data_IF_727203911487
#
_entry.id   IF_727203911487
#
_cell.length_a   1.000
_cell.length_b   1.000
_cell.length_c   1.000
_cell.angle_alpha   90.00
_cell.angle_beta   90.00
_cell.angle_gamma   90.00
#
_symmetry.space_group_name_H-M   'P 1'
#
loop_
_entity.id
_entity.type
_entity.pdbx_description
1 polymer ?
#
# COMPACT_ATOMS: atom_id res chain seq x y z
N UNK A 1 3.89 -15.25 12.76
CA UNK A 1 5.32 -15.04 13.10
C UNK A 1 5.11 -15.68 14.17
N UNK A 2 6.71 -16.19 14.92
CA UNK A 2 6.83 -16.41 16.24
C UNK A 2 8.23 -15.19 16.75
N UNK A 3 8.02 -14.94 18.07
CA UNK A 3 9.25 -13.93 18.71
C UNK A 3 9.63 -14.84 19.62
N UNK A 4 10.97 -15.06 19.39
CA UNK A 4 12.21 -15.24 20.58
C UNK A 4 12.49 -14.83 21.92
N UNK A 5 13.38 -15.41 22.57
CA UNK A 5 13.51 -14.64 23.73
C UNK A 5 13.80 -13.28 23.94
N UNK A 6 14.79 -12.93 22.81
CA UNK A 6 15.42 -11.60 22.49
C UNK A 6 14.18 -10.80 21.87
N UNK A 7 13.20 -11.16 21.09
CA UNK A 7 12.25 -10.32 20.44
C UNK A 7 12.42 -10.21 19.05
N UNK A 8 13.00 -11.06 18.71
CA UNK A 8 13.38 -11.45 16.90
C UNK A 8 12.33 -11.69 16.70
N UNK A 9 11.68 -11.36 15.81
CA UNK A 9 10.44 -12.24 14.66
C UNK A 9 11.55 -13.02 13.97
N UNK A 10 10.69 -14.29 13.49
CA UNK A 10 10.73 -15.19 12.80
C UNK A 10 9.52 -15.45 12.11
N UNK A 11 9.79 -15.21 10.95
CA UNK A 11 8.40 -15.54 10.02
C UNK A 11 7.93 -17.03 9.86
N UNK A 12 6.81 -17.66 10.18
CA UNK A 12 6.70 -19.07 10.00
C UNK A 12 6.03 -19.41 8.79
N UNK A 13 4.79 -18.83 8.64
CA UNK A 13 4.49 -18.75 7.38
C UNK A 13 3.98 -17.55 6.64
N UNK A 14 3.82 -17.14 5.39
CA UNK A 14 3.01 -16.41 4.97
C UNK A 14 1.72 -17.07 3.88
N UNK A 15 0.64 -16.56 3.50
CA UNK A 15 -0.44 -17.05 2.83
C UNK A 15 -1.01 -15.72 2.22
N UNK A 16 -1.02 -15.09 1.50
CA UNK A 16 -1.68 -14.11 0.25
C UNK A 16 -3.18 -14.79 -0.41
N UNK A 17 -4.21 -14.18 -0.65
CA UNK A 17 -5.10 -14.49 -1.52
C UNK A 17 -5.87 -13.66 -1.72
N UNK A 18 -5.80 -12.55 -2.68
CA UNK A 18 -6.38 -11.41 -4.00
C UNK A 18 -8.32 -11.41 -3.56
N UNK A 19 -8.30 -10.21 -2.99
CA UNK A 19 -9.89 -10.35 -3.12
C UNK A 19 -10.18 -8.85 -3.23
N UNK A 20 -11.43 -8.84 -4.72
CA UNK A 20 -11.87 -7.73 -5.06
C UNK A 20 -12.84 -6.57 -4.04
N UNK A 21 -11.98 -6.62 -2.69
CA UNK A 21 -12.71 -5.66 -1.78
C UNK A 21 -12.62 -3.97 -1.93
N UNK A 22 -11.54 -3.27 -2.29
CA UNK A 22 -11.41 -2.04 -2.93
C UNK A 22 -11.89 -1.51 -3.82
N UNK A 23 -12.39 -2.76 -5.31
CA UNK A 23 -12.75 -2.38 -6.30
C UNK A 23 -14.40 -2.14 -5.89
N UNK A 24 -14.79 -3.14 -5.46
CA UNK A 24 -16.33 -3.00 -4.97
C UNK A 24 -16.62 -1.88 -4.31
N UNK A 25 -15.98 -1.32 -3.18
CA UNK A 25 -16.11 -0.42 -2.28
C UNK A 25 -15.94 0.97 -3.04
N UNK A 26 -15.04 1.10 -3.64
CA UNK A 26 -14.62 2.36 -4.46
C UNK A 26 -15.62 2.60 -5.97
N UNK A 27 -16.34 1.49 -6.26
CA UNK A 27 -17.08 2.11 -6.86
C UNK A 27 -18.80 1.76 -6.84
N UNK A 28 -19.04 1.03 -6.10
CA UNK A 28 -20.57 0.81 -5.13
C UNK A 28 -20.74 1.70 -3.83
N UNK A 29 -19.51 1.54 -2.91
CA UNK A 29 -19.84 1.85 -1.80
C UNK A 29 -20.24 0.72 -0.75
N UNK A 30 -20.08 -0.63 -1.00
CA UNK A 30 -20.36 -1.80 -0.58
C UNK A 30 -19.44 -2.94 -1.05
N UNK A 31 -19.40 -3.80 -0.07
CA UNK A 31 -18.37 -5.36 -0.60
C UNK A 31 -20.27 -5.69 -1.03
N UNK A 32 -20.12 -6.15 -2.36
CA UNK A 32 -21.24 -6.99 -2.41
C UNK A 32 -21.02 -8.52 -1.86
N UNK A 33 -22.13 -9.36 -2.53
CA UNK A 33 -22.58 -10.45 -1.76
C UNK A 33 -21.79 -11.63 -2.22
N UNK A 34 -21.19 -11.69 -2.95
CA UNK A 34 -20.36 -12.80 -3.61
C UNK A 34 -18.90 -12.20 -3.23
N UNK A 35 -18.20 -11.08 -3.15
CA UNK A 35 -16.52 -11.36 -2.45
C UNK A 35 -16.82 -11.30 -0.92
N UNK A 36 -18.31 -10.82 0.01
CA UNK A 36 -18.58 -11.30 1.48
C UNK A 36 -18.23 -12.75 1.20
N UNK A 37 -18.64 -13.53 0.54
CA UNK A 37 -18.53 -15.29 -0.20
C UNK A 37 -17.44 -15.65 0.23
N UNK A 38 -16.59 -15.12 -1.12
CA UNK A 38 -15.64 -15.14 -1.27
C UNK A 38 -14.64 -15.11 0.32
N UNK A 39 -14.51 -14.04 0.43
CA UNK A 39 -13.63 -13.54 1.93
C UNK A 39 -13.74 -14.28 3.19
N UNK A 40 -15.22 -14.85 3.47
CA UNK A 40 -15.98 -15.64 4.70
C UNK A 40 -14.80 -17.49 4.07
N UNK A 41 -14.73 -17.33 3.21
CA UNK A 41 -14.21 -19.06 2.48
C UNK A 41 -12.63 -18.37 3.18
N UNK A 42 -11.73 -17.81 2.62
CA UNK A 42 -10.70 -17.34 3.00
C UNK A 42 -10.31 -17.62 4.01
N UNK A 43 -10.75 -16.76 5.30
CA UNK A 43 -10.90 -16.61 6.57
C UNK A 43 -10.90 -18.41 7.25
N UNK A 44 -12.25 -18.56 6.69
CA UNK A 44 -12.02 -20.32 6.90
C UNK A 44 -11.49 -20.95 7.06
N UNK A 45 -10.07 -20.27 5.61
CA UNK A 45 -9.12 -21.47 5.21
C UNK A 45 -7.85 -21.24 6.28
N UNK A 46 -7.71 -19.90 6.47
CA UNK A 46 -7.23 -19.50 7.39
C UNK A 46 -7.33 -19.73 9.05
N UNK A 47 -8.10 -19.98 9.90
CA UNK A 47 -8.97 -20.31 10.48
C UNK A 47 -8.03 -21.87 10.67
N UNK A 48 -8.48 -22.72 9.71
CA UNK A 48 -8.07 -23.98 9.38
C UNK A 48 -6.35 -24.24 9.63
N UNK A 49 -5.49 -23.74 8.90
CA UNK A 49 -4.48 -23.06 9.02
C UNK A 49 -3.81 -23.13 10.21
N UNK A 50 -4.06 -21.99 10.80
CA UNK A 50 -3.88 -21.29 12.50
C UNK A 50 -4.41 -22.57 13.34
N UNK A 51 -5.08 -23.56 13.34
CA UNK A 51 -5.83 -24.79 14.13
C UNK A 51 -5.16 -25.45 13.69
N UNK A 52 -4.02 -25.67 12.88
CA UNK A 52 -2.94 -26.85 12.59
C UNK A 52 -1.78 -26.43 13.49
N UNK A 53 -1.80 -25.15 13.81
CA UNK A 53 -0.30 -24.63 14.58
C UNK A 53 -0.94 -24.62 16.47
N UNK A 54 -2.33 -25.04 16.68
CA UNK A 54 -2.49 -24.48 17.68
C UNK A 54 -2.98 -23.67 18.49
N UNK A 55 -3.33 -22.53 17.07
CA UNK A 55 -3.53 -20.89 17.56
C UNK A 55 -5.22 -20.93 16.91
N UNK A 56 -6.04 -19.95 18.42
CA UNK A 56 -7.01 -20.28 17.92
C UNK A 56 -7.62 -18.91 17.30
N UNK A 57 -8.77 -18.05 16.78
CA UNK A 57 -9.39 -16.77 16.13
C UNK A 57 -9.10 -15.94 17.69
N UNK A 58 -9.06 -16.29 18.63
CA UNK A 58 -8.89 -15.75 19.80
C UNK A 58 -7.32 -14.78 20.50
N UNK A 59 -6.84 -15.79 19.73
CA UNK A 59 -4.97 -15.43 19.44
C UNK A 59 -4.58 -14.72 18.14
N UNK A 60 -5.62 -14.17 17.80
CA UNK A 60 -5.01 -13.72 16.28
C UNK A 60 -5.87 -12.49 16.58
N UNK A 61 -4.79 -11.41 15.55
CA UNK A 61 -4.82 -10.12 15.38
C UNK A 61 -5.32 -9.93 13.61
N UNK A 62 -6.62 -9.80 13.50
CA UNK A 62 -6.98 -9.46 12.32
C UNK A 62 -7.64 -7.92 12.14
N UNK A 63 -6.80 -7.35 11.59
CA UNK A 63 -6.87 -6.29 10.80
C UNK A 63 -7.97 -5.53 9.58
N UNK A 64 -8.37 -4.70 9.60
CA UNK A 64 -8.63 -3.99 8.17
C UNK A 64 -8.54 -2.83 7.75
N UNK A 65 -8.06 -2.26 6.86
CA UNK A 65 -7.98 -0.76 6.66
C UNK A 65 -8.77 -0.09 5.48
N UNK A 66 -8.68 0.39 4.62
CA UNK A 66 -9.08 1.67 4.20
C UNK A 66 -10.53 1.25 3.20
N UNK A 67 -10.40 0.32 2.59
CA UNK A 67 -11.82 -0.40 1.79
C UNK A 67 -12.86 -0.99 2.69
N UNK A 68 -12.40 -1.40 4.27
CA UNK A 68 -13.52 -1.73 5.27
C UNK A 68 -14.06 -0.23 5.53
N UNK A 69 -13.08 0.49 6.04
CA UNK A 69 -13.40 1.75 6.58
C UNK A 69 -14.71 2.67 6.18
N UNK A 70 -14.23 2.38 4.27
CA UNK A 70 -14.84 2.98 3.49
C UNK A 70 -16.38 2.39 3.20
N UNK A 71 -16.74 1.01 3.52
CA UNK A 71 -17.69 0.45 2.97
C UNK A 71 -18.81 0.64 3.71
N UNK A 72 -19.79 0.83 3.48
CA UNK A 72 -21.40 1.17 3.87
C UNK A 72 -22.00 0.34 5.15
N UNK A 73 -21.62 -1.20 4.35
CA UNK A 73 -22.14 -2.05 5.07
C UNK A 73 -20.95 -2.90 6.00
N UNK A 74 -20.08 -1.95 6.07
CA UNK A 74 -18.86 -2.93 7.03
C UNK A 74 -19.27 -3.53 8.38
N UNK A 75 -20.56 -3.28 9.38
CA UNK A 75 -20.48 -3.82 10.64
C UNK A 75 -21.49 -4.80 10.29
N UNK A 76 -21.83 -5.14 9.37
CA UNK A 76 -22.66 -6.74 9.17
C UNK A 76 -21.66 -7.51 8.41
N UNK A 77 -20.94 -7.38 7.87
CA UNK A 77 -19.68 -7.96 7.24
C UNK A 77 -18.79 -8.20 8.00
N UNK A 78 -18.48 -7.48 9.25
CA UNK A 78 -17.43 -7.48 10.53
C UNK A 78 -18.30 -8.68 11.61
N UNK A 79 -19.74 -8.38 11.54
CA UNK A 79 -20.54 -9.29 12.35
C UNK A 79 -20.55 -10.85 11.45
N UNK A 80 -20.86 -11.06 10.60
CA UNK A 80 -20.60 -12.03 9.53
C UNK A 80 -19.53 -12.57 9.69
N UNK A 81 -18.02 -12.10 9.85
CA UNK A 81 -16.61 -13.20 9.65
C UNK A 81 -16.90 -13.19 11.64
N UNK A 82 -17.36 -12.63 12.27
CA UNK A 82 -16.91 -13.09 13.73
C UNK A 82 -18.07 -14.46 14.02
N UNK A 83 -19.10 -14.21 13.84
CA UNK A 83 -19.96 -15.81 13.79
C UNK A 83 -19.48 -16.57 12.95
N UNK A 84 -19.27 -16.44 11.71
CA UNK A 84 -18.38 -17.65 10.76
C UNK A 84 -17.49 -18.56 10.90
N UNK A 85 -16.51 -17.17 11.61
CA UNK A 85 -14.74 -17.59 11.67
C UNK A 85 -14.52 -17.56 12.93
N UNK A 86 -14.72 -16.43 13.59
CA UNK A 86 -14.33 -16.09 15.21
C UNK A 86 -13.34 -15.10 15.34
N UNK A 87 -12.78 -14.43 13.84
CA UNK A 87 -12.43 -14.11 14.29
C UNK A 87 -12.81 -12.48 14.06
N UNK A 88 -12.08 -11.38 14.88
CA UNK A 88 -12.30 -10.24 15.71
C UNK A 88 -12.08 -9.31 14.92
N UNK A 89 -13.00 -8.32 13.83
CA UNK A 89 -11.81 -7.53 12.92
C UNK A 89 -11.82 -6.21 13.80
N UNK A 90 -10.98 -5.83 13.38
CA UNK A 90 -10.22 -4.32 13.82
C UNK A 90 -9.89 -3.33 13.12
N UNK A 91 -10.75 -2.71 12.42
CA UNK A 91 -10.83 -1.62 11.68
C UNK A 91 -9.61 -0.01 11.76
N UNK A 92 -8.87 -0.40 11.17
CA UNK A 92 -7.72 0.71 11.70
C UNK A 92 -7.79 2.10 11.17
N UNK A 93 -7.55 3.42 11.56
CA UNK A 93 -8.13 4.22 11.43
C UNK A 93 -6.89 4.90 10.32
N UNK A 94 -6.96 5.90 9.61
CA UNK A 94 -5.78 6.68 9.14
C UNK A 94 -4.81 7.04 9.32
N UNK A 95 -4.37 7.38 11.14
CA UNK A 95 -3.83 8.10 11.62
C UNK A 95 -3.26 6.53 12.89
N UNK A 96 -3.91 5.21 12.81
CA UNK A 96 -3.50 4.34 13.41
C UNK A 96 -2.63 3.72 11.99
N UNK A 97 -3.21 3.54 10.93
CA UNK A 97 -2.30 3.11 9.67
C UNK A 97 -1.13 3.86 9.56
N UNK A 98 -0.83 5.26 9.53
CA UNK A 98 0.03 5.86 9.43
C UNK A 98 1.30 5.85 9.99
N UNK A 99 0.93 5.92 11.63
CA UNK A 99 1.59 5.49 13.10
C UNK A 99 2.29 3.98 12.58
N UNK A 100 1.52 3.38 12.56
CA UNK A 100 2.17 1.71 12.03
C UNK A 100 2.90 1.87 11.18
N UNK A 101 2.84 2.20 9.89
CA UNK A 101 3.73 2.46 8.66
C UNK A 101 5.19 3.53 8.92
N UNK A 102 4.69 4.23 9.73
CA UNK A 102 6.00 5.04 10.25
C UNK A 102 7.07 4.18 11.15
N UNK A 103 6.80 3.26 11.94
CA UNK A 103 7.12 2.42 13.02
C UNK A 103 7.83 0.94 12.04
N UNK A 104 7.18 0.54 11.33
CA UNK A 104 7.66 -0.16 10.19
C UNK A 104 8.72 0.30 9.53
N UNK A 105 8.72 1.85 8.77
CA UNK A 105 9.65 2.11 8.03
C UNK A 105 11.44 2.34 8.90
N UNK A 106 10.98 3.04 9.97
CA UNK A 106 11.65 3.23 10.86
C UNK A 106 12.15 2.37 11.68
N UNK A 107 12.22 0.82 11.61
CA UNK A 107 12.49 -0.07 12.14
C UNK A 107 13.48 -0.48 10.72
N UNK A 108 12.99 -0.65 9.62
CA UNK A 108 13.42 -1.33 8.58
C UNK A 108 14.87 -0.28 8.09
N UNK A 109 15.08 0.63 8.42
CA UNK A 109 16.00 2.22 7.99
C UNK A 109 16.80 2.19 9.31
N UNK A 110 16.30 2.11 10.24
CA UNK A 110 17.67 1.84 11.89
C UNK A 110 18.94 2.04 11.53
N UNK A 111 19.08 0.71 10.82
CA UNK A 111 20.46 0.29 10.68
C UNK A 111 21.25 0.41 9.56
N UNK A 112 20.75 1.18 8.33
CA UNK A 112 20.94 1.61 7.40
C UNK A 112 21.28 2.84 7.11
N UNK A 113 22.57 3.08 6.17
CA UNK A 113 23.77 4.07 5.73
C UNK A 113 22.12 5.56 5.42
N UNK A 114 21.46 5.84 6.37
CA UNK A 114 20.16 6.63 6.15
C UNK A 114 20.41 7.59 7.18
N UNK A 115 20.60 8.83 6.83
CA UNK A 115 20.88 10.23 7.25
C UNK A 115 19.41 10.84 8.39
N UNK A 116 18.29 9.70 9.09
CA UNK A 116 17.14 10.22 9.04
C UNK A 116 16.89 10.99 10.20
N UNK A 117 17.95 11.26 11.11
CA UNK A 117 17.80 11.19 12.63
C UNK A 117 18.30 12.93 12.36
N UNK A 118 18.79 13.15 11.24
CA UNK A 118 19.64 14.79 10.73
C UNK A 118 19.12 15.57 9.69
N UNK A 119 18.22 14.89 8.77
CA UNK A 119 17.84 15.34 6.95
C UNK A 119 16.63 14.91 7.41
N UNK A 120 15.58 16.34 6.71
CA UNK A 120 14.45 16.08 5.93
C UNK A 120 14.22 15.08 5.24
N UNK A 121 13.18 14.31 5.71
CA UNK A 121 13.02 12.82 5.03
C UNK A 121 11.15 13.02 4.39
N UNK A 122 11.12 12.80 3.08
CA UNK A 122 9.61 12.45 2.68
C UNK A 122 9.39 10.72 2.85
N UNK A 123 8.25 10.48 3.04
CA UNK A 123 7.61 9.05 3.07
C UNK A 123 6.56 9.13 2.22
N UNK A 124 6.93 8.48 0.84
CA UNK A 124 5.53 7.74 0.10
C UNK A 124 5.31 6.54 0.49
N UNK A 125 3.81 6.53 0.21
CA UNK A 125 3.19 4.95 0.31
C UNK A 125 1.94 5.22 -0.35
N UNK A 126 1.78 4.54 -1.53
CA UNK A 126 1.05 4.62 -2.70
C UNK A 126 0.22 3.43 -1.94
N UNK A 127 -1.21 3.52 -1.88
CA UNK A 127 -2.41 2.22 -1.35
C UNK A 127 -3.34 2.19 -2.51
N UNK A 128 -4.28 0.84 -2.27
CA UNK A 128 -5.17 0.79 -3.18
C UNK A 128 -6.53 2.27 -3.10
N UNK A 129 -6.78 3.00 -2.09
CA UNK A 129 -7.51 4.22 -1.85
C UNK A 129 -7.30 5.56 -1.99
N UNK A 130 -5.43 5.48 -1.28
CA UNK A 130 -5.01 6.91 -0.80
C UNK A 130 -3.85 6.29 -1.20
N UNK A 131 -2.91 7.84 -1.03
CA UNK A 131 -2.01 7.81 -1.04
C UNK A 131 -1.42 8.70 0.29
N UNK A 132 -0.60 8.51 0.76
CA UNK A 132 0.43 8.97 2.17
C UNK A 132 1.43 9.58 1.85
N UNK A 133 1.46 10.77 2.36
CA UNK A 133 2.63 11.63 2.62
C UNK A 133 2.79 11.97 3.54
N UNK A 134 4.44 11.25 4.27
CA UNK A 134 4.44 11.59 5.48
C UNK A 134 6.09 12.41 5.50
N UNK A 135 5.62 13.90 6.50
CA UNK A 135 6.76 14.38 6.22
C UNK A 135 7.49 14.35 7.83
N UNK A 136 9.00 14.18 7.38
CA UNK A 136 10.06 13.93 8.78
C UNK A 136 10.93 15.16 8.58
N UNK A 137 10.99 16.04 9.88
CA UNK A 137 11.80 16.24 9.79
C UNK A 137 12.73 16.08 11.14
N UNK A 138 14.51 15.54 10.80
CA UNK A 138 15.25 15.18 12.16
C UNK A 138 14.66 14.05 13.01
N UNK A 139 14.09 13.26 12.32
CA UNK A 139 13.76 12.07 12.61
C UNK A 139 12.45 12.22 13.57
N UNK A 140 11.81 13.33 13.32
CA UNK A 140 10.38 13.43 13.82
C UNK A 140 9.28 13.50 13.05
N UNK A 141 8.28 13.19 13.14
CA UNK A 141 7.07 13.27 12.39
C UNK A 141 6.79 15.17 12.46
N UNK A 142 7.02 16.00 11.16
CA UNK A 142 6.42 17.22 11.03
C UNK A 142 4.64 17.29 10.76
N UNK A 143 4.39 16.08 9.76
CA UNK A 143 3.03 16.47 9.07
C UNK A 143 3.27 15.08 8.69
N UNK A 144 1.39 14.65 8.07
CA UNK A 144 0.74 13.65 7.48
C UNK A 144 -0.07 14.06 6.90
N UNK A 145 -0.17 14.06 4.98
CA UNK A 145 -1.14 14.14 4.14
C UNK A 145 -1.51 12.98 3.60
N UNK A 146 -2.81 12.76 3.51
CA UNK A 146 -3.91 11.85 2.81
C UNK A 146 -4.14 12.26 1.63
N UNK A 147 -3.73 12.08 0.47
CA UNK A 147 -4.34 11.84 -0.80
C UNK A 147 -5.41 10.83 -1.51
N UNK A 148 -6.72 11.62 -1.92
CA UNK A 148 -7.06 10.42 -2.39
C UNK A 148 -6.77 9.99 -3.92
N UNK A 149 -5.60 9.71 -3.72
CA UNK A 149 -4.76 9.15 -5.28
C UNK A 149 -4.56 7.80 -4.79
N UNK A 150 -5.45 6.74 -4.62
CA UNK A 150 -4.97 5.59 -4.85
C UNK A 150 -5.42 4.72 -6.07
N UNK A 151 -4.32 3.60 -6.50
CA UNK A 151 -4.60 2.89 -7.55
C UNK A 151 -5.56 2.19 -8.15
N UNK A 152 -6.45 1.35 -7.34
CA UNK A 152 -7.65 0.83 -7.50
C UNK A 152 -8.87 1.82 -7.55
N UNK A 153 -8.66 2.94 -6.87
CA UNK A 153 -9.60 4.53 -6.95
C UNK A 153 -9.96 4.94 -8.45
N UNK A 154 -8.02 5.07 -8.99
CA UNK A 154 -7.86 5.77 -9.79
C UNK A 154 -8.12 4.94 -11.07
N UNK A 155 -7.90 3.89 -11.46
CA UNK A 155 -8.12 2.36 -12.55
C UNK A 155 -9.76 2.47 -12.08
N UNK A 156 -10.50 2.31 -11.14
CA UNK A 156 -12.49 2.38 -11.04
C UNK A 156 -12.39 3.31 -11.94
N UNK A 157 -11.99 5.04 -11.59
CA UNK A 157 -12.28 5.92 -12.36
C UNK A 157 -11.76 6.45 -13.69
N UNK A 158 -11.01 5.85 -14.21
CA UNK A 158 -10.55 5.32 -15.70
C UNK A 158 -11.53 4.51 -16.28
N UNK A 159 -11.93 3.75 -15.60
CA UNK A 159 -12.46 2.08 -16.55
C UNK A 159 -14.07 3.19 -17.00
N UNK A 160 -14.69 3.88 -16.23
CA UNK A 160 -16.04 4.61 -16.40
C UNK A 160 -15.75 5.04 -17.53
N UNK A 161 -14.41 6.55 -17.64
CA UNK A 161 -13.84 7.31 -18.85
C UNK A 161 -13.23 6.16 -19.64
N UNK A 162 -13.16 6.56 -21.30
CA UNK A 162 -12.34 6.13 -22.46
C UNK A 162 -11.35 6.86 -22.00
N UNK A 163 -9.93 6.72 -20.86
CA UNK A 163 -9.35 7.84 -20.64
C UNK A 163 -7.49 6.90 -21.23
N UNK A 164 -7.14 7.75 -21.64
CA UNK A 164 -5.78 7.28 -22.58
C UNK A 164 -4.96 7.29 -21.28
N UNK A 165 -3.86 7.09 -21.22
CA UNK A 165 -2.49 7.24 -19.98
C UNK A 165 -2.54 8.37 -19.91
N UNK A 166 -2.10 9.13 -20.62
CA UNK A 166 -2.52 11.21 -20.60
C UNK A 166 -3.40 11.48 -19.67
N UNK A 167 -4.28 10.91 -20.20
CA UNK A 167 -5.71 11.41 -18.96
C UNK A 167 -4.93 11.15 -17.62
N UNK A 168 -4.72 9.62 -17.20
CA UNK A 168 -4.52 9.17 -16.35
C UNK A 168 -3.36 10.13 -15.53
N UNK A 169 -2.50 10.42 -16.26
CA UNK A 169 -1.10 11.36 -15.92
C UNK A 169 -1.82 12.49 -15.71
N UNK A 170 -2.47 13.30 -16.62
CA UNK A 170 -2.63 14.68 -16.41
C UNK A 170 -3.92 15.04 -14.80
N UNK A 171 -4.62 13.81 -14.46
CA UNK A 171 -5.39 13.68 -13.45
C UNK A 171 -4.21 13.90 -11.77
N UNK A 172 -3.05 12.66 -12.02
CA UNK A 172 -2.52 12.49 -11.10
C UNK A 172 -1.79 14.05 -10.80
N UNK A 173 -1.01 14.32 -11.88
CA UNK A 173 -0.51 16.08 -11.57
C UNK A 173 -1.37 16.82 -11.17
N UNK A 174 -2.51 17.30 -11.68
CA UNK A 174 -3.70 18.00 -11.36
C UNK A 174 -3.96 17.63 -9.70
N UNK A 175 -4.05 16.29 -9.21
CA UNK A 175 -4.47 16.33 -7.90
C UNK A 175 -3.32 16.53 -6.92
N UNK A 176 -2.22 16.07 -7.14
CA UNK A 176 -0.67 16.31 -6.62
C UNK A 176 -0.87 18.12 -6.55
N UNK A 177 -0.74 18.91 -7.61
CA UNK A 177 -0.53 20.37 -7.67
C UNK A 177 -1.45 21.10 -6.86
N UNK A 178 -2.29 20.32 -6.83
CA UNK A 178 -3.31 21.16 -5.67
C UNK A 178 -3.48 21.04 -4.28
N UNK A 179 -2.52 19.73 -3.86
CA UNK A 179 -1.89 19.61 -2.41
C UNK A 179 -0.58 20.56 -2.34
N UNK A 180 0.21 21.06 -3.56
CA UNK A 180 1.09 21.01 -3.41
C UNK A 180 1.63 22.43 -2.28
N UNK A 181 0.46 23.40 -2.28
CA UNK A 181 0.86 24.42 -1.49
C UNK A 181 0.62 24.33 -0.03
N UNK A 182 -0.44 23.25 0.52
CA UNK A 182 -0.33 23.00 1.69
C UNK A 182 0.45 22.10 1.79
N UNK A 183 1.49 21.19 1.12
CA UNK A 183 2.53 20.58 1.58
C UNK A 183 4.21 21.93 1.75
N UNK A 184 3.99 22.48 1.16
CA UNK A 184 5.04 23.54 1.29
C UNK A 184 4.80 24.46 2.10
N UNK A 185 4.09 24.30 2.48
CA UNK A 185 3.43 25.48 3.94
C UNK A 185 4.13 24.63 5.22
N UNK A 186 4.14 23.44 5.86
CA UNK A 186 4.33 22.72 6.63
C UNK A 186 6.00 22.18 6.55
N UNK A 187 6.70 21.97 5.18
CA UNK A 187 7.83 21.27 5.11
C UNK A 187 8.61 22.60 3.97
N UNK A 188 9.40 23.18 4.25
CA UNK A 188 10.84 23.26 2.79
C UNK A 188 10.89 22.12 2.10
N UNK A 189 10.32 21.86 1.41
CA UNK A 189 10.36 20.74 0.42
C UNK A 189 11.99 20.80 -0.45
N UNK A 190 12.42 22.32 -0.32
CA UNK A 190 13.71 22.57 -1.03
C UNK A 190 14.81 21.91 -0.04
N UNK A 191 14.09 21.55 1.28
CA UNK A 191 15.53 21.19 2.45
C UNK A 191 14.88 19.96 2.53
N UNK A 192 14.35 18.95 1.49
CA UNK A 192 14.20 17.35 1.55
C UNK A 192 15.73 17.12 0.66
N UNK A 193 15.97 15.93 2.09
CA UNK A 193 17.32 15.28 1.43
C UNK A 193 17.26 13.97 1.10
N UNK A 194 15.84 13.42 1.33
CA UNK A 194 15.67 11.78 1.30
C UNK A 194 14.12 11.95 0.89
N UNK A 195 14.27 10.99 0.02
CA UNK A 195 12.60 9.90 -0.38
C UNK A 195 12.55 8.88 -0.50
N UNK A 196 11.88 8.29 0.08
CA UNK A 196 11.33 6.90 1.13
C UNK A 196 10.32 6.26 0.39
N UNK A 197 10.30 5.58 -0.65
CA UNK A 197 9.02 5.25 -1.43
C UNK A 197 8.82 4.07 -0.70
N UNK A 198 7.52 3.45 0.13
CA UNK A 198 7.23 2.21 0.38
C UNK A 198 5.77 1.32 -0.28
N UNK A 199 5.36 0.53 -0.45
CA UNK A 199 5.10 -0.28 -1.61
C UNK A 199 5.62 -1.63 -2.15
N UNK A 200 4.12 -2.58 -2.98
CA UNK A 200 4.74 -3.93 -3.54
C UNK A 200 5.27 -3.37 -5.21
N UNK A 201 4.63 -2.79 -5.34
CA UNK A 201 5.07 -1.75 -6.90
C UNK A 201 6.47 -1.15 -7.00
N UNK A 202 6.08 -0.09 -6.47
CA UNK A 202 7.86 0.17 -6.36
C UNK A 202 9.09 -0.30 -5.92
N UNK A 203 8.66 -1.58 -4.98
CA UNK A 203 9.51 -2.27 -4.62
C UNK A 203 10.21 -3.26 -5.78
N UNK A 204 9.22 -3.99 -6.85
CA UNK A 204 9.19 -4.46 -7.64
C UNK A 204 9.97 -3.52 -8.69
N UNK A 205 9.58 -2.33 -8.96
CA UNK A 205 10.90 -1.85 -9.89
C UNK A 205 12.16 -1.50 -9.20
N UNK A 206 11.92 -1.69 -8.10
CA UNK A 206 13.42 -0.97 -7.61
C UNK A 206 14.40 -2.82 -7.74
N UNK A 207 13.79 -3.80 -7.98
CA UNK A 207 14.66 -5.20 -8.81
C UNK A 207 14.92 -4.84 -10.07
N UNK A 208 14.51 -4.01 -11.10
CA UNK A 208 14.48 -3.64 -11.99
C UNK A 208 16.03 -2.92 -12.24
N UNK A 209 15.38 -1.78 -11.63
CA UNK A 209 16.03 -0.30 -12.44
C UNK A 209 16.84 0.23 -10.83
N UNK A 210 16.58 -0.89 -9.26
CA UNK A 210 17.42 -0.20 -8.05
C UNK A 210 18.89 -0.75 -8.24
N UNK A 211 19.44 -0.57 -7.04
CA UNK A 211 20.88 -1.07 -6.25
C UNK A 211 20.79 -1.36 -5.35
N UNK A 212 20.78 -2.58 -4.94
CA UNK A 212 20.36 -3.18 -3.30
C UNK A 212 21.06 -2.15 -2.44
N UNK A 213 21.36 -1.63 -1.12
CA UNK A 213 21.65 -1.58 -0.34
C UNK A 213 21.81 -2.22 0.53
N UNK A 214 20.46 -3.04 1.19
CA UNK A 214 20.27 -4.27 1.92
C UNK A 214 19.38 -4.99 1.82
N UNK A 215 19.09 -5.96 2.30
CA UNK A 215 17.97 -7.06 2.18
C UNK A 215 16.42 -6.22 1.86
N UNK A 216 16.43 -5.22 2.79
CA UNK A 216 14.87 -4.61 2.51
C UNK A 216 14.78 -3.06 2.09
N UNK A 217 16.35 -2.52 1.56
CA UNK A 217 16.24 -1.41 0.80
C UNK A 217 17.36 -1.45 -0.08
N UNK A 218 16.53 -0.72 -1.40
CA UNK A 218 16.98 0.09 -2.45
C UNK A 218 17.38 1.68 -2.75
N UNK A 219 18.18 1.42 -3.45
CA UNK A 219 18.07 3.20 -3.98
C UNK A 219 18.19 3.41 -5.76
N UNK A 220 17.18 4.14 -6.09
CA UNK A 220 16.94 3.70 -7.53
C UNK A 220 16.82 5.14 -8.06
N UNK A 221 18.00 5.67 -8.79
CA UNK A 221 17.93 6.89 -9.77
C UNK A 221 16.53 7.17 -9.79
N UNK A 222 16.75 8.81 -10.08
CA UNK A 222 15.56 9.14 -10.44
C UNK A 222 14.86 9.16 -11.56
N UNK A 223 16.37 9.05 -12.62
CA UNK A 223 16.20 9.37 -14.13
C UNK A 223 15.89 8.03 -14.58
N UNK A 224 16.57 7.30 -13.89
CA UNK A 224 16.24 5.65 -14.16
C UNK A 224 15.04 5.31 -13.91
N UNK A 225 14.35 5.61 -12.92
CA UNK A 225 12.97 5.49 -12.50
C UNK A 225 11.64 6.11 -13.02
N UNK A 226 12.14 7.27 -13.68
CA UNK A 226 11.31 7.89 -14.85
C UNK A 226 11.30 7.52 -16.02
N UNK A 227 12.55 6.95 -16.65
CA UNK A 227 12.85 6.39 -17.54
C UNK A 227 12.14 5.18 -17.49
N UNK A 228 12.33 4.19 -16.96
CA UNK A 228 11.13 3.05 -16.91
C UNK A 228 10.07 3.08 -17.01
N UNK A 229 9.53 3.61 -15.99
CA UNK A 229 8.22 4.61 -16.30
C UNK A 229 7.63 4.84 -18.14
N UNK A 230 8.50 5.88 -18.23
CA UNK A 230 8.25 6.14 -20.07
C UNK A 230 8.11 4.75 -20.79
N UNK A 231 9.11 3.66 -20.47
CA UNK A 231 9.44 2.38 -21.09
C UNK A 231 7.99 1.45 -20.94
N UNK A 232 7.47 1.50 -19.79
CA UNK A 232 6.42 0.54 -19.46
C UNK A 232 5.12 1.16 -19.53
N UNK A 233 5.10 2.49 -20.06
CA UNK A 233 3.41 3.10 -20.71
C UNK A 233 2.85 2.55 -21.72
N UNK A 234 3.96 1.88 -22.83
CA UNK A 234 2.94 1.28 -23.86
C UNK A 234 2.71 -0.23 -23.67
N UNK A 235 3.17 -1.04 -22.26
CA UNK A 235 2.88 -1.96 -22.44
C UNK A 235 1.59 -2.49 -21.65
N UNK A 236 0.86 -3.43 -22.16
CA UNK A 236 -0.78 -3.87 -21.78
C UNK A 236 -0.06 -4.65 -20.48
N UNK A 237 -1.40 -4.86 -20.06
CA UNK A 237 -1.65 -5.78 -18.64
C UNK A 237 -1.48 -6.52 -19.02
N UNK A 238 -1.43 -7.65 -19.98
CA UNK A 238 -0.75 -8.92 -20.24
C UNK A 238 0.78 -9.09 -20.19
N UNK A 239 1.02 -7.97 -21.02
CA UNK A 239 2.55 -7.77 -21.18
C UNK A 239 3.81 -7.46 -20.08
N UNK A 240 2.70 -6.85 -18.87
CA UNK A 240 3.17 -6.58 -17.82
C UNK A 240 3.37 -8.07 -16.89
N UNK A 241 2.29 -8.38 -16.69
CA UNK A 241 2.26 -10.23 -15.82
C UNK A 241 3.28 -11.09 -17.06
N UNK A 242 3.44 -11.03 -18.06
CA UNK A 242 4.04 -11.61 -18.46
C UNK A 242 6.19 -11.40 -18.79
N UNK A 243 6.37 -9.95 -18.63
CA UNK A 243 7.13 -9.69 -18.27
C UNK A 243 8.38 -9.43 -16.73
N UNK A 244 7.33 -9.10 -15.76
CA UNK A 244 7.20 -8.91 -14.57
C UNK A 244 6.94 -10.14 -13.44
N UNK A 245 6.12 -10.88 -14.36
CA UNK A 245 5.98 -12.75 -13.37
C UNK A 245 4.76 -12.27 -12.21
N UNK A 246 4.24 -11.14 -12.57
CA UNK A 246 3.31 -10.63 -11.23
C UNK A 246 2.09 -11.16 -11.87
N UNK A 247 0.82 -11.15 -10.89
CA UNK A 247 -0.51 -11.35 -10.91
C UNK A 247 -1.24 -10.46 -12.26
N UNK A 248 -2.62 -10.50 -12.27
CA UNK A 248 -3.42 -10.01 -13.61
C UNK A 248 -3.92 -8.61 -12.76
N UNK A 249 -4.28 -8.86 -11.48
CA UNK A 249 -4.90 -7.82 -10.65
C UNK A 249 -3.18 -6.66 -10.13
N UNK A 250 -2.03 -7.21 -9.95
CA UNK A 250 -1.20 -6.72 -9.87
C UNK A 250 -0.54 -5.50 -11.11
N UNK A 251 -0.68 -6.06 -11.92
CA UNK A 251 -0.38 -6.02 -13.39
C UNK A 251 -1.52 -4.16 -13.91
N UNK A 252 -2.85 -4.62 -13.30
CA UNK A 252 -3.99 -3.44 -13.73
C UNK A 252 -3.62 -2.28 -12.94
N UNK A 253 -3.03 -2.08 -11.41
CA UNK A 253 -2.28 -1.27 -11.05
C UNK A 253 -0.81 -0.48 -11.19
N UNK A 254 -0.03 -1.32 -11.44
CA UNK A 254 1.05 -1.34 -12.06
C UNK A 254 1.61 -0.01 -11.87
N UNK A 255 1.19 0.71 -13.58
CA UNK A 255 1.45 1.55 -14.15
C UNK A 255 1.49 2.98 -13.52
N UNK A 256 0.06 2.95 -13.19
CA UNK A 256 -0.80 4.31 -12.02
C UNK A 256 0.13 4.52 -10.84
N UNK A 257 0.51 3.08 -10.43
CA UNK A 257 1.00 3.50 -9.01
C UNK A 257 2.39 3.61 -9.14
N UNK A 258 3.24 3.56 -9.91
CA UNK A 258 4.52 3.96 -10.51
C UNK A 258 4.48 5.39 -10.48
N UNK A 259 3.57 5.56 -11.29
CA UNK A 259 2.99 7.34 -11.83
C UNK A 259 3.09 7.89 -10.91
N UNK A 260 2.41 7.82 -9.83
CA UNK A 260 1.98 8.54 -8.15
C UNK A 260 3.59 8.92 -7.63
N UNK A 261 4.61 8.32 -7.87
CA UNK A 261 5.91 7.76 -7.38
C UNK A 261 6.90 8.75 -7.91
N UNK A 262 6.42 8.50 -9.30
CA UNK A 262 7.45 9.91 -9.99
C UNK A 262 7.28 11.17 -10.35
#
# INVERSE_FOLDING_TARGET
AEFDADGKQNILDRSEMPLPLGKNVFTSGIVNQETQNQLIQVLKRYREQLQGWGISPEETYCFASSAFRDAKNRDAIMDRIFVQTGFKVHIVDGIEENKLMYLAVTDCIKDQPIDFKNENTVILVVGGSTTEIMMMSKGKMAGVHSLRLGTVRIEEQIKNQTSSYSDIQRFVQESINNTKGSLESELNIAEVKQFIAVGQDVSLASLIVGRPISTFLWEINKQDFSDFIRDIQEYSVDECVARFKMSYSEAETFQVSLLIYN
#
